data_IF_868347068293
#
_entry.id   IF_868347068293
#
_cell.length_a   1.000
_cell.length_b   1.000
_cell.length_c   1.000
_cell.angle_alpha   90.00
_cell.angle_beta   90.00
_cell.angle_gamma   90.00
#
_symmetry.space_group_name_H-M   'P 1'
#
loop_
_entity.id
_entity.type
_entity.pdbx_description
1 polymer ?
#
# COMPACT_ATOMS: atom_id res chain seq x y z
N UNK A 1 0.44 -3.54 1.00
CA UNK A 1 0.88 -4.70 -0.01
C UNK A 1 2.46 -5.47 -0.03
N UNK A 2 2.50 -6.80 -0.53
CA UNK A 2 3.81 -7.25 0.03
C UNK A 2 4.07 -7.82 -1.76
N UNK A 3 5.65 -7.46 -2.09
CA UNK A 3 6.09 -8.36 -3.52
C UNK A 3 5.24 -9.56 -3.71
N UNK A 4 5.44 -10.57 -2.51
CA UNK A 4 4.82 -11.60 -2.95
C UNK A 4 2.85 -11.74 -3.54
N UNK A 5 2.45 -10.91 -3.03
CA UNK A 5 1.08 -10.44 -3.65
C UNK A 5 1.11 -10.29 -5.12
N UNK A 6 2.01 -10.11 -5.62
CA UNK A 6 1.68 -8.82 -6.60
C UNK A 6 2.73 -10.19 -7.83
N UNK A 7 3.20 -11.42 -7.44
CA UNK A 7 4.39 -11.92 -8.13
C UNK A 7 3.73 -13.40 -8.24
N UNK A 8 4.21 -14.21 -9.05
CA UNK A 8 4.01 -16.03 -9.51
C UNK A 8 5.17 -16.36 -7.96
N UNK A 9 5.06 -17.21 -7.31
CA UNK A 9 6.55 -18.41 -7.07
C UNK A 9 7.16 -18.61 -8.53
N UNK A 10 8.80 -18.86 -8.03
CA UNK A 10 9.45 -19.18 -8.78
C UNK A 10 9.58 -20.31 -8.81
N UNK A 11 9.16 -21.33 -7.87
CA UNK A 11 8.55 -22.93 -7.80
C UNK A 11 7.11 -22.77 -8.36
N UNK A 12 6.64 -23.64 -9.56
CA UNK A 12 5.89 -23.88 -10.35
C UNK A 12 4.52 -24.37 -9.53
N UNK A 13 4.71 -25.35 -8.87
CA UNK A 13 4.31 -26.23 -8.17
C UNK A 13 3.45 -25.77 -6.82
N UNK A 14 3.85 -23.94 -6.54
CA UNK A 14 3.43 -23.53 -5.36
C UNK A 14 2.38 -22.23 -6.06
N UNK A 15 2.34 -22.47 -7.26
CA UNK A 15 1.59 -21.43 -8.08
C UNK A 15 0.05 -22.12 -7.69
N UNK A 16 -0.61 -20.83 -7.99
CA UNK A 16 -1.89 -21.26 -7.31
C UNK A 16 -3.22 -19.49 -7.90
N UNK A 17 -3.87 -20.14 -9.25
CA UNK A 17 -4.31 -19.19 -9.80
C UNK A 17 -5.48 -18.24 -9.17
N UNK A 18 -6.04 -19.19 -8.12
CA UNK A 18 -6.73 -18.06 -6.78
C UNK A 18 -6.35 -17.11 -6.03
N UNK A 19 -5.02 -16.75 -5.92
CA UNK A 19 -3.95 -15.95 -5.92
C UNK A 19 -3.67 -14.85 -6.75
N UNK A 20 -3.86 -15.01 -8.02
CA UNK A 20 -4.03 -13.59 -8.73
C UNK A 20 -4.78 -12.66 -8.94
N UNK A 21 -3.77 -11.58 -8.96
CA UNK A 21 -4.72 -10.58 -9.12
C UNK A 21 -5.51 -10.20 -10.71
N UNK A 22 -6.60 -10.39 -10.74
CA UNK A 22 -7.75 -10.00 -12.04
C UNK A 22 -7.89 -8.93 -12.93
N UNK A 23 -7.41 -8.88 -13.87
CA UNK A 23 -7.41 -7.57 -14.70
C UNK A 23 -9.17 -7.05 -14.67
N UNK A 24 -10.28 -7.70 -14.67
CA UNK A 24 -11.21 -7.39 -14.43
C UNK A 24 -11.92 -7.40 -13.42
N UNK A 25 -10.69 -7.04 -12.46
CA UNK A 25 -10.86 -6.36 -11.08
C UNK A 25 -10.60 -5.20 -10.63
N UNK A 26 -10.26 -4.20 -11.67
CA UNK A 26 -9.45 -3.17 -11.99
C UNK A 26 -10.21 -2.44 -12.05
N UNK A 27 -10.66 -0.83 -11.67
CA UNK A 27 -11.82 -0.19 -11.72
C UNK A 27 -10.79 1.36 -11.49
N UNK A 28 -11.77 2.01 -12.81
CA UNK A 28 -10.05 2.75 -12.76
C UNK A 28 -11.65 4.75 -13.64
N UNK A 29 -10.95 5.90 -12.23
CA UNK A 29 -11.43 6.78 -12.54
C UNK A 29 -10.68 7.98 -12.78
N UNK A 30 -10.97 9.17 -13.00
CA UNK A 30 -9.88 10.24 -13.02
C UNK A 30 -9.20 10.34 -12.33
N UNK A 31 -9.79 9.85 -10.78
CA UNK A 31 -8.69 10.50 -9.50
C UNK A 31 -8.13 9.24 -8.88
N UNK A 32 -8.90 7.85 -9.07
CA UNK A 32 -8.21 6.86 -8.65
C UNK A 32 -8.26 5.74 -9.61
N UNK A 33 -7.38 4.31 -8.96
CA UNK A 33 -7.41 3.44 -9.49
C UNK A 33 -7.57 2.45 -8.10
N UNK A 34 -8.36 1.52 -8.45
CA UNK A 34 -8.50 0.53 -7.36
C UNK A 34 -8.57 -1.20 -8.03
N UNK A 35 -7.94 -2.28 -7.32
CA UNK A 35 -8.31 -3.80 -7.96
C UNK A 35 -8.25 -4.71 -6.42
N UNK A 36 -8.64 -5.59 -6.63
CA UNK A 36 -8.87 -6.88 -5.85
C UNK A 36 -7.96 -7.20 -5.64
N UNK A 37 -6.85 -7.65 -4.81
CA UNK A 37 -5.91 -8.30 -3.78
C UNK A 37 -6.73 -9.92 -3.69
N UNK A 38 -6.85 -10.99 -4.15
CA UNK A 38 -7.52 -12.47 -3.54
C UNK A 38 -7.03 -12.77 -2.48
N UNK A 39 -5.49 -12.26 -1.90
CA UNK A 39 -5.38 -13.36 -0.93
C UNK A 39 -4.08 -12.97 0.30
N UNK A 40 -4.22 -12.06 1.14
CA UNK A 40 -2.77 -12.00 1.85
C UNK A 40 -2.44 -13.18 3.17
N UNK A 41 -1.21 -12.61 3.71
CA UNK A 41 -0.60 -13.46 4.63
C UNK A 41 -1.95 -13.26 6.05
N UNK A 42 -2.18 -12.27 6.14
CA UNK A 42 -3.39 -11.91 7.61
C UNK A 42 -4.86 -11.98 7.34
N UNK A 43 -5.36 -12.43 5.84
CA UNK A 43 -6.65 -12.71 6.00
C UNK A 43 -6.59 -14.01 5.88
N UNK A 44 -7.29 -14.14 7.57
CA UNK A 44 -7.60 -15.44 8.03
C UNK A 44 -9.46 -15.84 7.40
N UNK A 45 -9.82 -14.90 6.83
CA UNK A 45 -11.23 -15.59 5.87
C UNK A 45 -11.33 -15.51 4.96
N UNK A 46 -10.01 -15.24 4.39
CA UNK A 46 -10.03 -15.25 2.44
C UNK A 46 -10.85 -14.36 1.96
N UNK A 47 -11.15 -12.85 2.47
CA UNK A 47 -12.09 -12.45 1.88
C UNK A 47 -11.44 -11.25 0.94
N UNK A 48 -10.13 -11.77 0.79
CA UNK A 48 -9.04 -10.76 -0.04
C UNK A 48 -9.16 -9.04 0.45
N UNK A 49 -9.03 -8.26 -0.32
CA UNK A 49 -8.65 -6.24 0.17
C UNK A 49 -8.75 -5.78 -1.23
N UNK A 50 -9.30 -4.66 -1.27
CA UNK A 50 -9.38 -3.94 -2.48
C UNK A 50 -7.95 -3.01 -2.32
N UNK A 51 -7.28 -2.65 -3.35
CA UNK A 51 -6.04 -1.67 -3.13
C UNK A 51 -6.45 -0.82 -3.67
N UNK A 52 -6.80 0.78 -3.09
CA UNK A 52 -6.95 1.64 -3.87
C UNK A 52 -6.01 2.50 -3.75
N UNK A 53 -5.16 3.03 -5.20
CA UNK A 53 -4.38 3.92 -5.05
C UNK A 53 -4.74 5.83 -5.58
N UNK A 54 -5.00 6.54 -5.06
CA UNK A 54 -5.17 7.71 -5.34
C UNK A 54 -4.56 8.48 -6.33
N UNK A 55 -4.79 9.23 -6.99
CA UNK A 55 -3.77 9.95 -7.70
C UNK A 55 -3.45 10.85 -6.92
N UNK A 56 -2.12 11.69 -6.95
CA UNK A 56 -1.39 12.68 -6.33
C UNK A 56 -0.41 13.42 -7.45
N UNK A 57 -0.74 14.71 -6.98
CA UNK A 57 0.32 15.68 -8.16
C UNK A 57 1.43 15.70 -7.34
N UNK A 58 2.09 14.64 -7.79
CA UNK A 58 3.90 14.20 -7.56
C UNK A 58 4.61 14.46 -9.00
N UNK A 59 6.02 14.74 -8.41
CA UNK A 59 7.10 14.12 -9.79
C UNK A 59 7.46 12.50 -10.11
N UNK A 60 6.59 11.95 -9.60
CA UNK A 60 5.77 10.23 -9.87
C UNK A 60 4.55 9.93 -10.15
N UNK A 61 3.92 10.60 -11.15
CA UNK A 61 2.46 10.04 -10.84
C UNK A 61 1.61 8.90 -10.84
N UNK A 62 1.43 8.12 -10.48
CA UNK A 62 0.92 6.85 -9.55
C UNK A 62 0.28 6.37 -11.07
N UNK A 63 -1.02 7.31 -10.95
CA UNK A 63 -2.33 6.79 -12.01
C UNK A 63 -2.11 6.86 -13.59
N UNK A 64 -1.19 7.85 -14.08
CA UNK A 64 -1.06 7.79 -15.32
C UNK A 64 0.38 6.84 -15.70
N UNK A 65 0.84 6.12 -14.37
CA UNK A 65 1.58 5.40 -15.00
C UNK A 65 0.99 3.61 -15.07
N UNK A 66 -0.04 3.51 -14.64
CA UNK A 66 -0.60 2.87 -14.43
C UNK A 66 -1.61 2.31 -15.48
N UNK A 67 -2.07 3.50 -16.01
CA UNK A 67 -3.07 4.24 -17.07
C UNK A 67 -2.35 3.62 -18.62
N UNK A 68 -1.33 4.07 -18.64
CA UNK A 68 -0.16 3.88 -19.62
C UNK A 68 0.10 2.19 -19.57
N UNK A 69 0.31 1.22 -18.57
CA UNK A 69 0.55 0.42 -18.68
C UNK A 69 -0.64 -0.59 -19.10
N UNK A 70 -1.71 -0.56 -18.29
CA UNK A 70 -3.03 -0.99 -19.01
C UNK A 70 -3.31 -0.45 -20.21
N UNK A 71 -3.37 0.49 -20.78
CA UNK A 71 -3.27 0.64 -22.07
C UNK A 71 -2.27 -0.20 -22.53
N UNK A 72 -0.72 -0.61 -23.00
CA UNK A 72 -0.25 -1.49 -23.31
C UNK A 72 -0.02 -2.66 -23.24
N UNK A 73 -0.72 -2.93 -22.07
CA UNK A 73 -0.77 -4.44 -21.28
C UNK A 73 -2.37 -5.27 -22.54
N UNK A 74 -3.29 -4.74 -22.31
CA UNK A 74 -4.88 -4.83 -22.98
C UNK A 74 -4.28 -4.59 -24.42
N UNK A 75 -3.75 -3.98 -24.94
CA UNK A 75 -2.70 -4.01 -26.28
C UNK A 75 -2.45 -5.40 -26.92
N UNK A 76 -1.51 -5.81 -26.26
CA UNK A 76 -0.75 -6.63 -26.42
C UNK A 76 -1.13 -8.25 -26.14
N UNK A 77 -2.66 -8.00 -25.06
CA UNK A 77 -2.99 -8.97 -24.28
C UNK A 77 -4.10 -9.12 -23.90
N UNK A 78 -4.80 -8.78 -24.90
CA UNK A 78 -6.73 -8.63 -25.10
C UNK A 78 -7.12 -9.73 -24.12
N UNK A 79 -7.53 -10.76 -24.14
CA UNK A 79 -7.79 -11.75 -23.36
C UNK A 79 -6.85 -11.93 -22.43
N UNK A 80 -5.58 -12.03 -21.97
CA UNK A 80 -5.51 -12.32 -20.08
C UNK A 80 -5.73 -11.99 -19.44
N UNK A 81 -5.84 -12.91 -18.37
CA UNK A 81 -6.84 -12.34 -17.09
C UNK A 81 -5.86 -12.08 -16.21
N UNK A 82 -4.58 -11.99 -16.10
CA UNK A 82 -3.91 -11.50 -15.04
C UNK A 82 -3.33 -10.40 -14.84
N UNK A 83 -3.75 -9.32 -14.37
CA UNK A 83 -3.14 -8.10 -14.03
C UNK A 83 -2.26 -7.33 -14.65
N UNK A 84 -0.99 -8.52 -13.79
CA UNK A 84 0.62 -8.04 -13.66
C UNK A 84 1.33 -8.66 -14.81
N UNK A 85 1.15 -8.38 -15.98
CA UNK A 85 2.35 -9.25 -17.18
C UNK A 85 3.48 -8.63 -17.36
N UNK A 86 4.45 -9.28 -17.62
CA UNK A 86 5.67 -9.12 -18.57
C UNK A 86 4.98 -8.94 -19.92
N UNK A 87 6.65 -8.24 -20.49
CA UNK A 87 6.53 -7.90 -21.73
C UNK A 87 6.14 -9.06 -22.87
N UNK A 88 6.65 -10.28 -22.40
CA UNK A 88 6.22 -11.56 -22.84
C UNK A 88 4.79 -12.48 -22.59
N UNK A 89 3.90 -11.58 -21.91
CA UNK A 89 2.95 -12.30 -21.61
C UNK A 89 2.41 -12.92 -20.30
N UNK A 90 3.90 -13.38 -19.55
CA UNK A 90 3.95 -13.93 -18.27
C UNK A 90 3.68 -13.21 -17.42
N UNK A 91 3.55 -13.92 -16.15
CA UNK A 91 3.04 -13.36 -14.73
C UNK A 91 4.93 -13.18 -13.94
N UNK A 92 4.75 -11.91 -13.48
CA UNK A 92 6.48 -11.85 -13.20
C UNK A 92 5.95 -12.60 -11.80
N UNK A 93 7.71 -12.90 -11.81
CA UNK A 93 7.95 -13.98 -10.47
C UNK A 93 8.66 -13.16 -9.36
N UNK A 94 8.64 -13.40 -8.30
CA UNK A 94 9.51 -12.58 -7.27
C UNK A 94 11.12 -12.45 -7.42
N UNK A 95 11.69 -13.70 -8.16
CA UNK A 95 13.10 -13.53 -9.12
C UNK A 95 13.17 -12.17 -9.89
N UNK A 96 12.06 -12.35 -11.07
CA UNK A 96 11.91 -11.52 -12.21
C UNK A 96 11.80 -9.70 -11.42
N UNK A 97 11.23 -9.62 -10.74
CA UNK A 97 11.10 -8.41 -9.57
C UNK A 97 12.07 -7.94 -8.82
N UNK A 98 12.82 -8.78 -8.36
CA UNK A 98 14.35 -8.84 -7.47
C UNK A 98 15.14 -8.23 -8.42
N UNK A 99 15.59 -9.05 -9.69
CA UNK A 99 16.60 -8.54 -10.69
C UNK A 99 16.10 -7.33 -11.74
N UNK A 100 15.06 -6.86 -11.36
CA UNK A 100 14.88 -5.42 -12.22
C UNK A 100 15.04 -4.08 -10.81
N UNK A 101 14.78 -4.79 -9.94
CA UNK A 101 15.14 -3.82 -8.51
C UNK A 101 17.12 -3.70 -8.80
N UNK A 102 17.27 -4.63 -8.24
CA UNK A 102 18.89 -4.43 -8.21
C UNK A 102 19.87 -3.88 -9.69
N UNK A 103 18.95 -3.80 -10.82
CA UNK A 103 19.34 -2.92 -11.66
C UNK A 103 19.59 -1.14 -11.72
N UNK A 104 18.32 -0.85 -10.84
CA UNK A 104 18.39 0.72 -10.35
C UNK A 104 18.85 0.70 -8.55
N UNK A 105 18.86 0.09 -7.70
CA UNK A 105 18.84 0.44 -6.65
C UNK A 105 20.33 -0.76 -5.85
N UNK A 106 20.99 -1.22 -6.71
CA UNK A 106 22.03 -2.22 -6.85
C UNK A 106 21.50 -3.49 -5.58
N UNK A 107 22.60 -3.77 -4.73
CA UNK A 107 21.81 -5.57 -3.96
C UNK A 107 21.11 -4.79 -2.52
N UNK A 108 21.20 -3.93 -1.97
CA UNK A 108 20.41 -3.84 -0.74
C UNK A 108 19.42 -3.09 -0.73
N UNK A 109 18.93 -3.34 -1.74
CA UNK A 109 16.93 -3.26 -1.96
C UNK A 109 16.79 -4.62 -2.20
N UNK A 110 15.86 -4.99 -1.59
CA UNK A 110 15.17 -6.51 -1.54
C UNK A 110 13.47 -5.76 -1.48
N UNK A 111 12.46 -7.10 -1.61
CA UNK A 111 11.31 -7.26 -1.81
C UNK A 111 10.81 -6.31 -0.22
N UNK A 112 11.50 -6.74 1.20
CA UNK A 112 10.80 -6.34 2.09
C UNK A 112 11.30 -4.80 1.94
N UNK A 113 12.42 -4.16 1.54
CA UNK A 113 12.60 -2.66 1.69
C UNK A 113 12.05 -1.75 0.87
N UNK A 114 10.89 -2.15 0.28
CA UNK A 114 9.96 -1.15 -0.38
C UNK A 114 8.90 -0.78 0.80
N UNK A 115 8.71 -1.75 1.29
CA UNK A 115 7.27 -1.55 2.81
C UNK A 115 8.04 -0.99 4.03
N UNK A 116 9.43 -1.71 3.88
CA UNK A 116 9.79 -0.52 5.19
C UNK A 116 10.00 1.25 4.54
N UNK A 117 10.24 1.39 3.11
CA UNK A 117 10.07 2.71 2.80
C UNK A 117 8.82 3.40 2.76
N UNK A 118 8.18 2.51 2.32
CA UNK A 118 6.68 2.88 2.80
C UNK A 118 6.08 3.43 3.92
N UNK A 119 6.90 2.56 5.00
CA UNK A 119 6.21 2.71 6.90
C UNK A 119 6.66 4.15 6.95
N UNK A 120 8.09 4.18 6.76
CA UNK A 120 8.81 5.61 7.46
C UNK A 120 8.43 6.48 6.37
N UNK A 121 8.23 6.96 5.13
CA UNK A 121 7.96 8.14 4.14
C UNK A 121 5.78 8.54 5.09
N UNK A 122 5.23 7.41 5.24
CA UNK A 122 4.14 7.51 6.00
C UNK A 122 4.21 8.20 7.85
N UNK A 123 4.65 7.37 7.84
CA UNK A 123 5.68 7.67 9.57
C UNK A 123 6.18 9.60 9.16
N UNK A 124 7.09 10.11 8.32
CA UNK A 124 7.42 10.92 8.21
C UNK A 124 6.39 12.13 7.71
N UNK A 125 5.66 11.67 7.16
CA UNK A 125 4.25 12.68 7.15
C UNK A 125 3.05 12.13 8.26
N UNK A 126 3.38 11.97 9.35
CA UNK A 126 2.91 12.27 10.42
C UNK A 126 1.26 11.05 10.25
N UNK A 127 1.43 9.94 9.94
CA UNK A 127 0.33 9.17 9.51
C UNK A 127 0.19 8.15 10.83
N UNK A 128 -1.12 8.25 11.53
CA UNK A 128 -0.95 7.09 12.66
C UNK A 128 -0.64 6.13 12.68
N UNK A 129 0.44 5.53 13.79
CA UNK A 129 0.51 4.45 13.73
C UNK A 129 0.00 2.90 13.52
N UNK A 130 -1.25 3.40 14.22
CA UNK A 130 -3.05 2.24 13.46
C UNK A 130 -3.29 2.10 11.71
N UNK A 131 -2.94 3.25 11.02
CA UNK A 131 -3.22 3.69 9.99
C UNK A 131 -2.42 3.03 9.15
N UNK A 132 -1.00 3.24 9.47
CA UNK A 132 0.51 2.86 8.94
C UNK A 132 0.44 0.99 9.01
N UNK A 133 0.10 0.74 10.16
CA UNK A 133 -0.32 -0.94 10.37
C UNK A 133 -1.72 -1.61 9.73
N UNK A 134 -2.28 -0.91 9.75
CA UNK A 134 -3.36 -1.12 8.65
C UNK A 134 -2.95 -1.11 7.42
N UNK A 135 -2.34 -0.30 6.51
CA UNK A 135 -2.02 0.07 5.18
C UNK A 135 -1.02 -0.84 4.73
N UNK A 136 0.18 -1.58 6.02
CA UNK A 136 0.82 -2.29 5.50
C UNK A 136 0.12 -3.65 5.68
N UNK A 137 -0.94 -4.14 6.10
CA UNK A 137 -1.62 -5.32 6.93
C UNK A 137 -0.59 -5.87 7.92
N UNK A 138 0.03 -5.07 8.87
CA UNK A 138 0.61 -5.90 9.96
C UNK A 138 -0.74 -6.29 10.79
N UNK A 139 0.09 -7.51 11.28
CA UNK A 139 -1.28 -7.82 12.13
C UNK A 139 -0.53 -7.51 13.88
N UNK A 140 0.39 -7.12 13.72
CA UNK A 140 1.43 -6.55 15.00
C UNK A 140 1.74 -4.98 15.13
N UNK A 141 2.45 -4.36 16.02
CA UNK A 141 3.06 -2.97 16.10
C UNK A 141 4.43 -3.50 15.05
N UNK A 142 4.71 -4.81 14.76
CA UNK A 142 6.30 -5.49 14.23
C UNK A 142 6.83 -4.05 12.74
N UNK A 143 5.94 -3.31 12.20
CA UNK A 143 6.30 -2.48 11.70
C UNK A 143 6.94 -1.14 12.35
N UNK A 144 7.29 -1.13 13.51
CA UNK A 144 7.96 -0.05 14.00
C UNK A 144 9.06 -0.30 13.75
N UNK A 145 9.64 -1.87 13.48
CA UNK A 145 11.44 -1.98 13.29
C UNK A 145 11.76 -1.30 11.70
N UNK A 146 10.69 -1.12 11.09
CA UNK A 146 10.82 -0.94 9.88
C UNK A 146 11.21 0.43 9.73
N UNK A 147 10.82 1.62 10.75
CA UNK A 147 11.00 3.41 10.86
C UNK A 147 12.38 3.17 11.19
N UNK A 148 13.34 3.17 10.02
CA UNK A 148 14.52 3.97 10.02
C UNK A 148 15.19 5.24 10.52
N UNK A 149 14.04 6.23 11.32
CA UNK A 149 14.77 8.05 11.16
C UNK A 149 14.86 7.82 12.91
N UNK A 150 15.39 8.52 13.14
CA UNK A 150 15.56 9.09 14.81
C UNK A 150 14.73 8.50 15.70
N UNK A 151 14.91 8.00 16.91
CA UNK A 151 13.37 8.04 18.32
C UNK A 151 12.91 8.77 18.82
N UNK A 152 12.92 9.66 18.47
CA UNK A 152 12.51 11.40 18.19
C UNK A 152 10.91 11.52 17.32
N UNK A 153 11.43 10.47 15.90
CA UNK A 153 9.92 10.83 15.30
C UNK A 153 9.27 9.72 15.79
N UNK A 154 9.62 8.93 15.76
CA UNK A 154 8.56 7.48 16.44
C UNK A 154 8.23 7.94 17.90
N UNK A 155 8.40 8.54 18.49
CA UNK A 155 8.34 9.41 20.05
C UNK A 155 7.32 9.93 19.57
N UNK A 156 7.30 11.33 18.50
CA UNK A 156 6.33 12.06 18.34
C UNK A 156 5.34 11.35 17.76
N UNK A 157 4.91 9.96 17.05
CA UNK A 157 3.91 9.54 16.60
C UNK A 157 3.39 8.46 17.60
N UNK A 158 4.09 8.15 18.22
CA UNK A 158 3.82 7.08 19.48
C UNK A 158 3.15 8.05 20.41
N UNK A 159 3.95 8.81 20.85
CA UNK A 159 3.13 10.24 22.13
C UNK A 159 3.15 11.65 21.79
N UNK A 160 2.82 11.64 20.83
CA UNK A 160 2.94 12.87 20.60
C UNK A 160 1.03 13.74 19.82
N UNK A 161 0.16 13.25 19.89
CA UNK A 161 -1.35 13.21 20.16
C UNK A 161 -1.91 13.04 21.69
N UNK A 162 -1.01 12.91 22.71
CA UNK A 162 -1.92 13.16 24.07
C UNK A 162 -1.68 14.46 24.42
N UNK A 163 -1.70 15.37 23.56
CA UNK A 163 -1.45 16.65 24.04
C UNK A 163 -2.20 17.41 23.97
N UNK A 164 -3.36 17.29 22.89
CA UNK A 164 -4.30 18.14 22.76
C UNK A 164 -6.02 17.28 22.80
N UNK A 165 -6.08 17.56 24.00
CA UNK A 165 -7.63 17.64 24.51
C UNK A 165 -8.00 19.14 24.48
N UNK A 166 -9.20 19.78 23.81
CA UNK A 166 -9.16 20.86 24.24
C UNK A 166 -10.02 21.16 25.84
N UNK A 167 -9.41 21.74 26.31
CA UNK A 167 -10.40 22.28 27.48
C UNK A 167 -10.88 23.37 27.11
N UNK A 168 -12.56 22.65 27.38
CA UNK A 168 -13.61 23.20 26.73
C UNK A 168 -14.40 23.57 28.26
N UNK A 169 -14.27 24.33 29.33
CA UNK A 169 -14.88 24.48 30.39
C UNK A 169 -15.32 26.33 30.22
N UNK A 170 -16.04 26.14 28.81
CA UNK A 170 -16.94 27.26 28.53
C UNK A 170 -18.04 27.20 29.57
N UNK A 171 -17.94 28.55 30.51
CA UNK A 171 -18.77 28.94 31.59
C UNK A 171 -19.95 29.59 31.07
N UNK A 172 -20.90 29.45 30.61
CA UNK A 172 -22.37 29.65 30.11
C UNK A 172 -22.89 30.74 31.12
N UNK A 173 -22.85 31.84 30.36
CA UNK A 173 -24.03 32.91 31.34
C UNK A 173 -25.49 32.74 31.56
N UNK A 174 -25.77 32.14 32.62
CA UNK A 174 -27.20 32.04 33.05
C UNK A 174 -27.57 33.48 32.50
N UNK A 175 -28.94 33.17 32.00
CA UNK A 175 -30.13 34.37 31.30
C UNK A 175 -30.54 34.75 32.58
N UNK A 176 -31.32 35.93 32.88
CA UNK A 176 -31.94 36.25 34.50
C UNK A 176 -33.36 36.89 33.62
N UNK A 177 -34.30 36.56 34.75
CA UNK A 177 -35.82 36.83 34.34
C UNK A 177 -35.93 38.03 34.48
N UNK A 178 -36.88 38.63 33.42
CA UNK A 178 -37.69 40.27 33.43
C UNK A 178 -38.57 40.12 34.55
N UNK A 179 -39.08 40.95 35.28
CA UNK A 179 -40.11 41.35 35.65
C UNK A 179 -40.64 42.99 35.63
#
# INVERSE_FOLDING_TARGET
MRLGELTDPDDRTLRNPRKIIRRTSVQLTADEYKFFLPSHKADVNFEGNTIVVLRKPTCFEPHALFVAYLASRDRRFPFSSPLWLKADGTIPTRTFFINRLRRFFGRDVAGQSMRAGGATALASSAVAPSLIQAIGHWSSATFQIYIRKHPVMLQALLYGRSARAPDERVQLPFYAPTT
#
